data_IF_595476615345
#
_entry.id   IF_595476615345
#
_cell.length_a   1.000
_cell.length_b   1.000
_cell.length_c   1.000
_cell.angle_alpha   90.00
_cell.angle_beta   90.00
_cell.angle_gamma   90.00
#
_symmetry.space_group_name_H-M   'P 1'
#
loop_
_entity.id
_entity.type
_entity.pdbx_description
1 polymer ?
#
# COMPACT_ATOMS: atom_id res chain seq x y z
N UNK A 1 19.36 -0.24 -8.85
CA UNK A 1 18.98 -1.82 -9.32
C UNK A 1 17.19 -1.37 -9.45
N UNK A 2 16.33 -1.72 -10.54
CA UNK A 2 15.03 -1.52 -10.83
C UNK A 2 14.80 -2.50 -9.94
N UNK A 3 14.76 -3.40 -9.08
CA UNK A 3 13.98 -4.45 -8.78
C UNK A 3 13.50 -4.35 -7.80
N UNK A 4 13.88 -3.39 -6.44
CA UNK A 4 14.17 -3.11 -5.21
C UNK A 4 12.96 -2.31 -5.23
N UNK A 5 13.11 -1.29 -6.61
CA UNK A 5 11.99 -0.29 -6.58
C UNK A 5 10.55 -0.98 -6.71
N UNK A 6 11.10 -1.50 -8.03
CA UNK A 6 9.65 -2.64 -8.29
C UNK A 6 8.72 -3.43 -6.85
N UNK A 7 9.68 -4.31 -6.44
CA UNK A 7 8.89 -4.85 -5.06
C UNK A 7 8.57 -3.45 -4.10
N UNK A 8 9.85 -2.80 -3.55
CA UNK A 8 8.86 -1.54 -2.73
C UNK A 8 7.63 -1.14 -3.48
N UNK A 9 7.31 -0.25 -5.04
CA UNK A 9 5.86 -0.24 -5.05
C UNK A 9 4.58 -1.64 -4.95
N UNK A 10 5.45 -2.31 -5.34
CA UNK A 10 4.01 -3.91 -5.34
C UNK A 10 3.65 -3.66 -3.69
N UNK A 11 4.51 -3.86 -3.05
CA UNK A 11 4.36 -4.06 -1.02
C UNK A 11 3.47 -2.59 -0.84
N UNK A 12 3.86 -1.30 -1.30
CA UNK A 12 2.57 -0.34 -1.34
C UNK A 12 1.71 -0.75 -1.87
N UNK A 13 1.53 -1.17 -3.09
CA UNK A 13 -0.01 -1.15 -4.05
C UNK A 13 -0.83 -2.07 -3.56
N UNK A 14 -0.21 -3.50 -2.20
CA UNK A 14 -0.63 -4.05 -2.02
C UNK A 14 -1.34 -3.50 -0.90
N UNK A 15 -0.82 -2.77 0.36
CA UNK A 15 -1.47 -1.73 1.72
C UNK A 15 -2.71 -1.43 1.19
N UNK A 16 -2.35 -0.74 -0.72
CA UNK A 16 -3.49 0.26 -0.99
C UNK A 16 -4.74 -0.74 -1.07
N UNK A 17 -4.38 -1.97 -1.83
CA UNK A 17 -5.66 -2.62 -2.02
C UNK A 17 -6.42 -3.41 -0.69
N UNK A 18 -5.94 -3.39 -0.05
CA UNK A 18 -6.28 -3.87 1.54
C UNK A 18 -6.91 -2.58 1.58
N UNK A 19 -6.50 -2.00 1.93
CA UNK A 19 -7.19 -0.40 2.74
C UNK A 19 -8.29 -0.46 1.93
N UNK A 20 -8.68 -0.17 0.78
CA UNK A 20 -9.75 -0.37 -0.27
C UNK A 20 -10.18 -1.28 0.17
N UNK A 21 -10.33 -2.28 0.25
CA UNK A 21 -11.42 -3.27 0.34
C UNK A 21 -12.00 -3.31 1.83
N UNK A 22 -11.20 -2.94 3.12
CA UNK A 22 -11.71 -2.84 4.41
C UNK A 22 -12.88 -1.80 4.16
N UNK A 23 -12.10 -0.32 3.23
CA UNK A 23 -12.80 0.76 3.28
C UNK A 23 -14.19 0.45 2.91
N UNK A 24 -14.66 0.24 1.61
CA UNK A 24 -15.35 -0.39 0.97
C UNK A 24 -16.35 -1.41 2.04
N UNK A 25 -16.05 -2.10 2.75
CA UNK A 25 -16.65 -2.54 4.14
C UNK A 25 -17.12 -1.84 5.30
N UNK A 26 -17.08 -0.56 4.98
CA UNK A 26 -17.21 0.41 5.97
C UNK A 26 -16.36 0.86 7.14
N UNK A 27 -15.12 0.41 7.01
CA UNK A 27 -14.01 0.58 8.45
C UNK A 27 -13.36 1.97 8.00
N UNK A 28 -12.75 2.30 8.85
CA UNK A 28 -11.87 3.69 8.45
C UNK A 28 -10.16 3.28 8.21
N UNK A 29 -9.84 4.11 7.57
CA UNK A 29 -8.00 4.09 7.42
C UNK A 29 -7.26 3.77 8.34
N UNK A 30 -8.10 4.10 9.60
CA UNK A 30 -6.74 4.25 10.92
C UNK A 30 -7.34 2.54 11.89
N UNK A 31 -8.73 2.29 11.34
CA UNK A 31 -9.53 0.74 12.41
C UNK A 31 -8.25 0.03 11.35
N UNK A 32 -8.18 0.40 9.94
CA UNK A 32 -6.82 -0.53 8.69
C UNK A 32 -6.03 -0.71 9.23
N UNK A 33 -5.41 0.53 9.35
CA UNK A 33 -4.00 0.28 9.99
C UNK A 33 -3.76 -0.69 11.32
N UNK A 34 -4.41 0.00 12.05
CA UNK A 34 -4.27 -0.60 13.39
C UNK A 34 -4.80 -2.52 13.79
N UNK A 35 -5.38 -2.91 12.72
CA UNK A 35 -6.21 -4.31 12.97
C UNK A 35 -5.38 -4.82 12.00
N UNK A 36 -5.00 -4.20 10.66
CA UNK A 36 -4.25 -5.32 9.57
C UNK A 36 -2.79 -5.20 9.02
N UNK A 37 -2.49 -3.40 8.91
CA UNK A 37 -1.45 -3.30 8.51
C UNK A 37 -0.56 -3.26 9.02
N UNK A 38 -0.44 -3.03 10.41
CA UNK A 38 0.09 -2.92 11.70
C UNK A 38 0.88 -4.36 12.03
N UNK A 39 0.03 -5.51 12.05
CA UNK A 39 0.35 -6.62 12.55
C UNK A 39 1.26 -7.45 11.06
N UNK A 40 0.95 -6.92 10.36
CA UNK A 40 1.27 -7.71 9.09
C UNK A 40 2.78 -7.07 8.34
N UNK A 41 2.55 -5.67 8.43
CA UNK A 41 3.77 -5.37 7.17
C UNK A 41 4.50 -3.99 8.84
N UNK A 42 4.35 -4.27 9.70
CA UNK A 42 5.08 -3.85 10.80
C UNK A 42 5.37 -2.27 10.44
N UNK A 43 4.99 -1.57 9.87
CA UNK A 43 5.18 -0.35 9.55
C UNK A 43 4.72 0.86 10.29
N UNK A 44 5.43 1.88 10.53
CA UNK A 44 4.76 2.92 11.51
C UNK A 44 3.69 3.24 10.75
N UNK A 45 2.36 4.44 11.53
CA UNK A 45 1.53 5.09 11.01
C UNK A 45 1.92 6.07 10.33
N UNK A 46 2.93 6.94 10.49
CA UNK A 46 3.62 7.58 9.03
C UNK A 46 3.90 7.16 8.09
N UNK A 47 4.43 6.31 7.92
CA UNK A 47 4.90 5.61 6.69
C UNK A 47 3.59 4.85 5.89
N UNK A 48 2.49 4.52 6.89
CA UNK A 48 1.39 3.61 5.84
C UNK A 48 0.41 5.33 5.69
N UNK A 49 0.42 6.33 6.26
CA UNK A 49 -0.02 7.76 5.10
C UNK A 49 0.74 7.98 3.59
N UNK A 50 1.90 8.29 3.99
CA UNK A 50 2.63 8.02 3.00
C UNK A 50 2.69 7.01 1.79
N UNK A 51 2.40 5.68 2.19
CA UNK A 51 2.26 4.48 1.26
C UNK A 51 0.84 5.11 1.05
N UNK A 52 0.02 5.68 1.11
CA UNK A 52 -1.64 5.83 0.45
C UNK A 52 -0.99 7.27 0.00
N UNK A 53 -0.31 8.12 -0.49
CA UNK A 53 0.14 9.25 -1.53
C UNK A 53 1.08 8.57 -2.35
N UNK A 54 1.82 7.49 -2.26
CA UNK A 54 2.25 7.34 -3.41
C UNK A 54 1.24 6.87 -4.28
N UNK A 55 1.81 7.27 -5.90
CA UNK A 55 1.17 6.60 -6.57
C UNK A 55 1.34 5.31 -7.38
N UNK A 56 1.28 4.48 -6.77
CA UNK A 56 2.14 3.29 -7.03
C UNK A 56 1.71 2.04 -8.21
N UNK A 57 0.45 2.21 -8.86
CA UNK A 57 -0.17 1.64 -10.04
C UNK A 57 0.53 2.46 -10.70
N UNK A 58 0.32 4.02 -10.59
CA UNK A 58 0.92 4.61 -11.76
C UNK A 58 2.15 4.64 -12.76
N UNK A 59 3.28 4.46 -11.18
CA UNK A 59 4.90 3.92 -11.15
C UNK A 59 4.67 2.48 -11.93
N UNK A 60 4.19 1.51 -11.17
CA UNK A 60 4.51 0.33 -11.68
C UNK A 60 3.93 0.34 -13.51
N UNK A 61 3.02 1.00 -13.80
CA UNK A 61 2.84 1.00 -15.28
C UNK A 61 3.98 1.64 -16.04
N UNK A 62 4.24 2.73 -15.07
CA UNK A 62 5.82 3.36 -15.99
C UNK A 62 6.64 2.50 -16.40
N UNK A 63 7.17 1.56 -15.29
CA UNK A 63 7.68 0.52 -15.47
C UNK A 63 7.60 -0.52 -16.10
N UNK A 64 6.26 -0.80 -16.95
CA UNK A 64 6.37 -1.79 -18.11
C UNK A 64 6.07 -2.98 -17.34
N UNK A 65 5.56 -3.29 -16.00
CA UNK A 65 4.80 -3.82 -14.81
C UNK A 65 3.26 -3.78 -14.85
N UNK A 66 2.91 -5.19 -15.54
CA UNK A 66 1.26 -5.05 -16.02
C UNK A 66 0.36 -4.98 -14.38
N UNK A 67 -0.31 -4.23 -14.28
CA UNK A 67 -1.37 -3.80 -12.97
C UNK A 67 -2.29 -3.42 -12.98
#
# INVERSE_FOLDING_TARGET
MAYNQVNHLRKVLEIQEITKIETERGVTQIWVYKHRIKEIYFISYSTFCNYMGIPAKAKLKALGEEV
#
